data_IF_123473282239
#
_entry.id   IF_123473282239
#
_cell.length_a   1.000
_cell.length_b   1.000
_cell.length_c   1.000
_cell.angle_alpha   90.00
_cell.angle_beta   90.00
_cell.angle_gamma   90.00
#
_symmetry.space_group_name_H-M   'P 1'
#
loop_
_entity.id
_entity.type
_entity.pdbx_description
1 polymer ?
#
# COMPACT_ATOMS: atom_id res chain seq x y z
N UNK A 1 24.41 6.67 4.93
CA UNK A 1 22.93 6.40 4.35
C UNK A 1 22.94 6.64 2.68
N UNK A 2 22.70 5.91 1.89
CA UNK A 2 22.54 6.49 0.67
C UNK A 2 20.99 5.19 0.22
N UNK A 3 20.31 6.12 -0.23
CA UNK A 3 19.22 5.31 -1.11
C UNK A 3 19.63 5.23 -3.02
N UNK A 4 19.27 3.74 -2.81
CA UNK A 4 19.35 3.32 -3.89
C UNK A 4 18.64 3.49 -4.99
N UNK A 5 17.35 3.37 -4.94
CA UNK A 5 16.11 3.77 -5.65
C UNK A 5 15.03 4.03 -5.08
N UNK A 6 14.01 4.36 -5.78
CA UNK A 6 12.89 4.98 -4.82
C UNK A 6 11.49 5.21 -6.27
N UNK A 7 10.38 4.73 -5.22
CA UNK A 7 9.37 3.84 -6.42
C UNK A 7 7.80 4.41 -5.90
N UNK A 8 7.18 4.86 -6.51
CA UNK A 8 5.52 5.05 -6.14
C UNK A 8 4.89 4.11 -7.01
N UNK A 9 4.41 2.78 -6.31
CA UNK A 9 3.85 1.95 -6.82
C UNK A 9 2.01 1.70 -6.62
N UNK A 10 1.91 2.83 -5.66
CA UNK A 10 0.40 3.36 -5.49
C UNK A 10 0.36 4.97 -5.04
N UNK A 11 -0.96 5.65 -5.88
CA UNK A 11 -1.27 7.17 -5.57
C UNK A 11 -2.43 7.11 -4.55
N UNK A 12 -2.48 6.86 -3.40
CA UNK A 12 -4.00 6.52 -2.49
C UNK A 12 -5.21 7.83 -2.36
N UNK A 13 -5.02 8.70 -3.27
CA UNK A 13 -6.08 10.08 -3.53
C UNK A 13 -6.27 10.18 -2.16
N UNK A 14 -6.01 9.85 -0.93
CA UNK A 14 -6.67 10.31 0.01
C UNK A 14 -5.58 9.71 1.21
N UNK A 15 -5.75 10.48 2.53
CA UNK A 15 -4.99 9.99 4.22
C UNK A 15 -5.09 8.38 3.82
N UNK A 16 -3.67 7.55 3.91
CA UNK A 16 -3.47 6.49 4.33
C UNK A 16 -3.44 6.65 6.02
N UNK A 17 -4.05 5.76 6.84
CA UNK A 17 -4.35 5.57 7.90
C UNK A 17 -3.48 4.72 8.15
N UNK A 18 -3.33 3.58 8.46
CA UNK A 18 -2.21 2.58 8.09
C UNK A 18 -2.02 1.44 7.33
N UNK A 19 -0.85 0.83 7.80
CA UNK A 19 -0.54 -0.41 6.12
C UNK A 19 -0.33 -1.46 7.46
N UNK A 20 -0.74 -2.66 6.62
CA UNK A 20 -0.93 -3.97 7.12
C UNK A 20 -0.17 -5.23 6.55
N UNK A 21 0.25 -6.11 7.23
CA UNK A 21 0.62 -7.25 6.12
C UNK A 21 -0.06 -8.42 6.31
N UNK A 22 -0.90 -8.77 5.65
CA UNK A 22 -2.23 -9.96 6.24
C UNK A 22 -1.75 -11.51 6.27
N UNK A 23 -1.92 -12.29 6.96
CA UNK A 23 -2.13 -13.17 7.50
C UNK A 23 -2.01 -14.43 5.76
N UNK A 24 -2.15 -13.95 4.74
CA UNK A 24 -1.88 -13.85 3.39
C UNK A 24 -0.51 -13.46 2.62
N UNK A 25 0.53 -12.79 3.62
CA UNK A 25 1.55 -12.19 2.97
C UNK A 25 1.53 -10.99 2.37
N UNK A 26 -0.13 -10.49 1.78
CA UNK A 26 -0.13 -9.18 1.08
C UNK A 26 -0.23 -8.14 2.32
N UNK A 27 -0.13 -7.08 1.12
CA UNK A 27 -0.14 -5.86 1.87
C UNK A 27 -2.21 -4.91 1.68
N UNK A 28 -2.12 -4.62 2.88
CA UNK A 28 -3.51 -3.79 3.14
C UNK A 28 -3.44 -2.21 3.43
N UNK A 29 -3.83 -1.51 2.57
CA UNK A 29 -4.42 -0.09 3.38
C UNK A 29 -5.34 0.31 3.87
N UNK A 30 -5.16 0.85 5.11
CA UNK A 30 -6.79 1.18 5.79
C UNK A 30 -6.49 3.29 5.15
N UNK A 31 -7.28 3.36 4.27
CA UNK A 31 -7.69 4.94 3.68
C UNK A 31 -8.67 5.70 4.50
N UNK A 32 -8.93 7.12 4.71
CA UNK A 32 -9.68 7.49 5.42
C UNK A 32 -10.84 8.33 4.70
N UNK A 33 -10.72 8.98 3.23
CA UNK A 33 -12.05 9.35 2.73
C UNK A 33 -11.85 9.18 1.55
N UNK A 34 -12.79 8.56 0.85
CA UNK A 34 -13.82 7.82 1.52
C UNK A 34 -13.29 6.22 2.55
N UNK A 35 -13.72 5.81 3.88
CA UNK A 35 -13.33 5.01 3.88
C UNK A 35 -13.26 3.17 3.28
N UNK A 36 -11.55 3.24 2.90
CA UNK A 36 -11.84 2.32 2.16
C UNK A 36 -10.34 1.40 3.25
N UNK A 37 -10.63 -0.07 2.56
CA UNK A 37 -9.43 -1.12 2.76
C UNK A 37 -8.54 -1.36 1.34
N UNK A 38 -7.49 -1.08 0.89
CA UNK A 38 -6.90 -0.96 -0.78
C UNK A 38 -6.09 -2.48 -0.35
N UNK A 39 -5.86 -3.54 -1.56
CA UNK A 39 -5.13 -4.52 -0.79
C UNK A 39 -4.29 -5.10 -2.16
N UNK A 40 -2.89 -4.82 -2.00
CA UNK A 40 -1.86 -4.57 -3.08
C UNK A 40 -1.35 -6.05 -3.10
N UNK A 41 -1.80 -6.77 -4.87
CA UNK A 41 -1.32 -7.72 -4.99
C UNK A 41 -0.30 -7.64 -6.14
N UNK A 42 0.84 -8.57 -6.12
CA UNK A 42 1.81 -8.96 -6.89
C UNK A 42 1.39 -9.17 -8.33
N UNK A 43 1.71 -8.75 -9.30
CA UNK A 43 1.69 -8.45 -10.82
C UNK A 43 2.45 -10.15 -11.35
N UNK A 44 1.71 -11.26 -11.74
CA UNK A 44 2.74 -12.24 -11.96
C UNK A 44 3.62 -11.97 -12.95
N UNK A 45 5.04 -12.91 -13.24
CA UNK A 45 5.79 -12.20 -14.37
C UNK A 45 5.16 -12.60 -15.75
#
# INVERSE_FOLDING_TARGET
NQILDEEIIFESGSRVRDVEVGPDGLIYLALENPGRIVKLIPLDD
#
